data_IF_232819707144
#
_entry.id   IF_232819707144
#
_cell.length_a   1.000
_cell.length_b   1.000
_cell.length_c   1.000
_cell.angle_alpha   90.00
_cell.angle_beta   90.00
_cell.angle_gamma   90.00
#
_symmetry.space_group_name_H-M   'P 1'
#
loop_
_entity.id
_entity.type
_entity.pdbx_description
1 polymer ?
#
# COMPACT_ATOMS: atom_id res chain seq x y z
N UNK A 1 -54.63 -46.93 47.26
CA UNK A 1 -53.57 -45.89 46.92
C UNK A 1 -52.30 -46.96 46.11
N UNK A 2 -52.80 -46.71 44.76
CA UNK A 2 -51.80 -46.66 43.45
C UNK A 2 -51.02 -45.12 43.30
N UNK A 3 -49.76 -45.21 43.56
CA UNK A 3 -48.89 -44.63 43.39
C UNK A 3 -48.30 -44.87 41.71
N UNK A 4 -48.67 -44.24 40.94
CA UNK A 4 -47.81 -44.01 39.65
C UNK A 4 -46.83 -43.52 39.62
N UNK A 5 -45.58 -44.54 39.70
CA UNK A 5 -44.52 -44.31 39.32
C UNK A 5 -44.55 -43.81 37.87
N UNK A 6 -43.68 -42.65 37.34
CA UNK A 6 -43.65 -41.85 35.80
C UNK A 6 -42.57 -43.20 35.33
N UNK A 7 -43.08 -43.40 34.60
CA UNK A 7 -42.53 -44.27 33.18
C UNK A 7 -41.32 -43.89 32.93
N UNK A 8 -40.33 -45.24 33.46
CA UNK A 8 -38.85 -44.84 32.84
C UNK A 8 -38.40 -44.92 31.52
N UNK A 9 -38.08 -44.10 31.44
CA UNK A 9 -37.48 -43.39 30.31
C UNK A 9 -37.05 -44.16 29.18
N UNK A 10 -37.67 -44.71 28.53
CA UNK A 10 -36.92 -46.21 27.84
C UNK A 10 -35.00 -45.50 27.05
N UNK A 11 -34.14 -46.65 27.50
CA UNK A 11 -32.88 -45.84 27.30
C UNK A 11 -32.11 -45.52 26.10
N UNK A 12 -32.87 -44.98 24.99
CA UNK A 12 -32.38 -45.11 23.39
C UNK A 12 -32.06 -43.75 23.51
N UNK A 13 -31.99 -42.70 24.13
CA UNK A 13 -31.78 -41.31 23.74
C UNK A 13 -30.10 -41.33 24.25
N UNK A 14 -29.64 -39.97 23.28
CA UNK A 14 -28.04 -39.36 23.54
C UNK A 14 -27.50 -40.31 25.24
N UNK A 15 -26.53 -40.98 24.85
CA UNK A 15 -25.83 -41.15 26.22
C UNK A 15 -24.25 -40.87 26.53
N UNK A 16 -23.70 -40.57 27.68
CA UNK A 16 -22.51 -40.48 27.81
C UNK A 16 -22.07 -41.92 28.14
N UNK A 17 -20.99 -42.13 27.87
CA UNK A 17 -20.22 -43.53 28.32
C UNK A 17 -19.20 -43.14 29.59
N UNK A 18 -19.02 -44.18 30.06
CA UNK A 18 -17.82 -44.25 31.55
C UNK A 18 -16.48 -43.87 30.85
N UNK A 19 -16.14 -43.94 29.85
CA UNK A 19 -14.93 -44.21 28.87
C UNK A 19 -14.52 -42.66 27.97
N UNK A 20 -16.07 -41.93 28.35
CA UNK A 20 -16.00 -41.05 27.76
C UNK A 20 -16.59 -40.97 26.31
N UNK A 21 -16.47 -42.03 25.71
CA UNK A 21 -17.11 -41.78 24.27
C UNK A 21 -18.64 -41.66 24.17
N UNK A 22 -19.70 -41.48 23.23
CA UNK A 22 -20.80 -40.93 23.25
C UNK A 22 -21.88 -41.67 22.27
N UNK A 23 -22.77 -42.55 22.74
CA UNK A 23 -23.91 -43.08 22.06
C UNK A 23 -24.44 -42.22 21.28
N UNK A 24 -24.72 -42.50 20.34
CA UNK A 24 -25.90 -41.15 19.64
C UNK A 24 -26.66 -41.85 18.39
N UNK A 25 -27.99 -42.50 19.13
CA UNK A 25 -28.62 -43.20 18.15
C UNK A 25 -29.34 -42.72 16.43
N UNK A 26 -29.14 -43.25 15.14
CA UNK A 26 -29.15 -42.67 13.88
C UNK A 26 -30.30 -41.75 14.19
N UNK A 27 -31.28 -41.62 14.79
CA UNK A 27 -32.49 -40.77 15.02
C UNK A 27 -31.90 -39.35 15.39
N UNK A 28 -31.46 -39.24 16.07
CA UNK A 28 -30.32 -38.18 16.69
C UNK A 28 -29.52 -37.38 15.89
N UNK A 29 -28.56 -38.28 15.32
CA UNK A 29 -27.81 -37.77 14.29
C UNK A 29 -28.53 -37.17 13.14
N UNK A 30 -29.43 -37.48 12.57
CA UNK A 30 -30.76 -36.46 11.73
C UNK A 30 -31.03 -35.61 12.10
N UNK A 31 -32.02 -35.59 13.66
CA UNK A 31 -32.47 -34.47 14.14
C UNK A 31 -31.91 -33.65 13.98
N UNK A 32 -30.37 -33.74 14.42
CA UNK A 32 -29.07 -32.68 14.41
C UNK A 32 -28.44 -32.28 13.37
N UNK A 33 -28.56 -32.97 12.09
CA UNK A 33 -28.10 -32.89 10.73
C UNK A 33 -26.99 -33.40 11.31
N UNK A 34 -26.50 -34.18 12.21
CA UNK A 34 -24.89 -34.36 11.96
C UNK A 34 -24.11 -35.08 10.39
N UNK A 35 -23.46 -34.31 10.22
CA UNK A 35 -22.42 -35.29 9.15
C UNK A 35 -20.84 -35.27 9.62
N UNK A 36 -20.67 -36.92 9.32
CA UNK A 36 -19.22 -37.00 9.63
C UNK A 36 -18.16 -36.72 7.90
N UNK A 37 -17.66 -36.56 7.98
CA UNK A 37 -16.40 -36.63 6.99
C UNK A 37 -15.36 -37.56 7.36
N UNK A 38 -15.04 -38.84 6.54
CA UNK A 38 -14.00 -39.31 6.48
C UNK A 38 -12.42 -38.38 6.22
N UNK A 39 -11.21 -38.71 7.20
CA UNK A 39 -10.38 -37.89 7.02
C UNK A 39 -8.95 -39.13 7.12
N UNK A 40 -8.46 -38.64 6.40
CA UNK A 40 -6.84 -39.68 5.92
C UNK A 40 -6.16 -38.66 6.73
N UNK A 41 -4.66 -39.33 7.35
CA UNK A 41 -3.35 -38.90 7.58
C UNK A 41 -2.63 -38.94 6.66
N UNK A 42 -2.12 -37.75 7.05
CA UNK A 42 -0.94 -37.39 5.95
C UNK A 42 0.14 -35.80 6.00
N UNK A 43 0.41 -36.31 5.14
CA UNK A 43 2.00 -34.79 5.72
C UNK A 43 1.01 -33.37 5.38
N UNK A 44 1.20 -32.47 5.83
CA UNK A 44 0.12 -31.32 5.78
C UNK A 44 1.38 -29.83 5.73
N UNK A 45 1.21 -29.09 4.97
CA UNK A 45 1.93 -28.08 5.20
C UNK A 45 1.68 -27.47 6.88
N UNK A 46 3.11 -26.63 7.70
CA UNK A 46 2.81 -26.25 8.73
C UNK A 46 2.48 -24.90 8.31
N UNK A 47 1.55 -24.46 8.52
CA UNK A 47 1.16 -22.75 8.63
C UNK A 47 1.21 -22.00 9.91
N UNK A 48 1.84 -20.64 10.12
CA UNK A 48 1.79 -19.63 10.81
C UNK A 48 0.16 -18.66 10.83
N UNK A 49 -0.23 -18.98 12.17
CA UNK A 49 -0.99 -17.20 11.88
C UNK A 49 -0.34 -15.96 12.14
N UNK A 50 -0.41 -15.31 11.49
CA UNK A 50 0.56 -13.81 11.97
C UNK A 50 -0.49 -12.48 11.53
N UNK A 51 -0.29 -11.34 12.23
CA UNK A 51 -1.14 -10.41 12.16
C UNK A 51 -0.30 -9.64 11.58
N UNK A 52 -1.00 -8.84 10.71
CA UNK A 52 -0.09 -7.64 9.46
C UNK A 52 -0.77 -6.45 9.22
N UNK A 53 -0.57 -5.69 8.52
CA UNK A 53 -0.58 -4.29 8.43
C UNK A 53 -0.62 -4.72 6.69
N UNK A 54 -1.41 -3.79 6.55
CA UNK A 54 -1.41 -3.63 4.90
C UNK A 54 -0.43 -2.20 4.41
N UNK A 55 0.39 -2.57 3.93
CA UNK A 55 1.17 -1.02 3.18
C UNK A 55 1.04 -0.71 1.51
N UNK A 56 1.92 0.07 1.18
CA UNK A 56 1.83 0.05 0.37
C UNK A 56 2.84 -0.68 -0.75
N UNK A 57 2.84 -0.91 -1.89
CA UNK A 57 3.93 -1.80 -2.37
C UNK A 57 4.54 -0.08 -2.97
N UNK A 58 5.87 -0.30 -2.63
CA UNK A 58 7.15 0.64 -3.58
C UNK A 58 7.09 1.10 -4.68
N UNK A 59 6.72 -0.27 -5.21
CA UNK A 59 6.91 -0.06 -7.06
C UNK A 59 5.52 0.06 -7.58
N UNK A 60 4.60 0.23 -6.28
CA UNK A 60 3.33 0.19 -7.08
C UNK A 60 2.87 1.51 -6.16
N UNK A 61 3.05 2.12 -6.02
CA UNK A 61 2.55 3.66 -5.06
C UNK A 61 3.75 4.73 -5.50
N UNK A 62 3.37 6.03 -4.48
CA UNK A 62 4.32 6.62 -4.49
C UNK A 62 3.50 7.49 -3.72
N UNK A 63 4.23 8.69 -3.78
CA UNK A 63 4.22 10.07 -2.60
C UNK A 63 4.84 10.93 -2.96
N UNK A 64 3.89 12.02 -3.26
CA UNK A 64 3.61 13.52 -4.09
C UNK A 64 4.01 14.61 -3.02
N UNK A 65 5.14 14.43 -3.18
CA UNK A 65 5.71 16.00 -1.84
C UNK A 65 5.98 17.33 -3.14
N UNK A 66 6.25 18.53 -2.43
CA UNK A 66 6.55 19.39 -2.69
C UNK A 66 8.04 19.61 -2.53
N UNK A 67 8.86 19.65 -3.88
CA UNK A 67 10.23 20.19 -3.67
C UNK A 67 10.87 21.50 -3.48
N UNK A 68 9.80 22.35 -3.33
CA UNK A 68 10.07 23.54 -2.78
C UNK A 68 8.84 24.53 -2.08
N UNK A 69 9.29 25.43 -1.11
CA UNK A 69 8.18 25.79 -0.37
C UNK A 69 7.27 26.82 -1.42
N UNK A 70 6.25 26.72 -1.44
CA UNK A 70 5.35 27.35 -2.29
C UNK A 70 3.81 27.50 -2.18
N UNK A 71 2.81 28.25 -3.13
CA UNK A 71 1.71 28.03 -2.72
C UNK A 71 0.69 27.16 -3.67
N UNK A 72 -0.08 26.65 -2.87
CA UNK A 72 -0.64 25.46 -3.77
C UNK A 72 -1.63 25.80 -4.47
N UNK A 73 -1.69 25.55 -5.72
CA UNK A 73 -2.66 25.78 -6.67
C UNK A 73 -3.47 24.70 -7.42
N UNK A 74 -4.91 24.43 -7.69
CA UNK A 74 -5.20 23.23 -7.96
C UNK A 74 -4.75 22.79 -9.60
N UNK A 75 -4.55 21.49 -10.29
CA UNK A 75 -4.33 21.25 -11.39
C UNK A 75 -5.26 21.74 -12.10
N UNK A 76 -4.81 21.19 -13.08
CA UNK A 76 -6.39 21.05 -14.84
C UNK A 76 -7.11 20.52 -14.23
N UNK A 77 -7.83 19.45 -13.90
CA UNK A 77 -8.87 19.09 -13.59
C UNK A 77 -9.38 19.01 -11.58
N UNK A 78 -8.67 20.36 -10.94
CA UNK A 78 -9.31 20.90 -10.00
C UNK A 78 -8.00 19.96 -8.85
N UNK A 79 -8.22 19.97 -7.46
CA UNK A 79 -7.61 19.46 -6.36
C UNK A 79 -8.13 17.96 -6.62
N UNK A 80 -7.41 17.07 -6.61
CA UNK A 80 -7.95 15.37 -6.80
C UNK A 80 -8.53 15.00 -5.18
N UNK A 81 -9.46 14.34 -5.07
CA UNK A 81 -10.03 13.95 -3.72
C UNK A 81 -9.45 12.48 -3.30
N UNK A 82 -9.56 11.91 -2.00
CA UNK A 82 -9.75 10.79 -2.07
C UNK A 82 -10.47 9.55 -2.48
N UNK A 83 -9.71 8.62 -3.04
CA UNK A 83 -10.82 7.74 -3.84
C UNK A 83 -10.26 7.99 -5.05
N UNK A 84 -9.80 8.92 -5.50
CA UNK A 84 -10.43 9.36 -6.88
C UNK A 84 -9.28 8.43 -7.98
N UNK A 85 -9.40 8.24 -9.14
CA UNK A 85 -8.65 7.43 -10.06
C UNK A 85 -8.01 8.61 -10.30
N UNK A 86 -6.59 8.21 -10.55
CA UNK A 86 -5.58 8.82 -11.03
C UNK A 86 -4.76 8.48 -11.78
N UNK A 87 -3.68 9.04 -13.55
CA UNK A 87 -2.93 8.39 -14.16
C UNK A 87 -1.91 8.46 -13.71
N UNK A 88 -0.31 7.77 -14.32
CA UNK A 88 0.24 8.32 -14.24
C UNK A 88 0.99 8.95 -14.60
N UNK A 89 1.81 10.56 -14.42
CA UNK A 89 2.11 11.62 -15.06
C UNK A 89 1.48 12.63 -15.01
N UNK A 90 -0.41 12.03 -14.68
CA UNK A 90 -1.24 13.22 -13.89
C UNK A 90 -0.75 14.25 -13.55
N UNK A 91 -1.54 15.61 -13.71
CA UNK A 91 -0.57 16.69 -13.09
C UNK A 91 -2.25 17.15 -11.73
N UNK A 92 -1.60 16.75 -10.82
CA UNK A 92 -2.72 16.83 -9.32
C UNK A 92 -2.92 18.15 -8.62
N UNK A 93 -1.62 18.84 -9.13
CA UNK A 93 -1.70 20.24 -8.25
C UNK A 93 -0.49 21.26 -8.90
N UNK A 94 -0.35 22.50 -8.69
CA UNK A 94 0.87 23.32 -8.95
C UNK A 94 1.49 23.76 -7.67
N UNK A 95 2.65 23.68 -7.36
CA UNK A 95 2.99 24.74 -6.42
C UNK A 95 4.35 26.01 -7.35
N UNK A 96 3.50 26.87 -6.90
CA UNK A 96 3.72 28.20 -6.99
C UNK A 96 4.73 28.79 -6.11
N UNK A 97 6.23 28.90 -6.45
CA UNK A 97 7.47 29.25 -5.47
C UNK A 97 7.04 30.40 -4.41
N UNK A 98 6.92 30.39 -3.34
CA UNK A 98 7.31 32.05 -2.11
C UNK A 98 8.69 32.09 -2.51
N UNK A 99 8.81 33.05 -2.78
CA UNK A 99 10.76 32.96 -2.63
C UNK A 99 10.51 34.56 -1.41
N UNK A 100 11.09 34.11 -1.11
CA UNK A 100 11.50 35.19 0.02
C UNK A 100 11.24 37.01 -0.43
N UNK A 101 10.71 37.77 -0.04
CA UNK A 101 10.41 39.25 0.02
C UNK A 101 11.96 39.93 -0.60
N UNK A 102 13.53 39.54 -0.10
CA UNK A 102 14.39 39.95 -0.31
C UNK A 102 14.71 39.28 -1.69
N UNK A 103 15.07 37.86 -1.50
CA UNK A 103 14.97 37.25 -2.96
C UNK A 103 14.65 37.35 -4.42
N UNK A 104 13.35 37.35 -3.71
CA UNK A 104 12.46 38.08 -5.11
C UNK A 104 13.07 39.55 -5.77
N UNK A 105 13.12 40.07 -4.96
CA UNK A 105 13.69 41.43 -5.47
C UNK A 105 15.09 41.64 -6.01
N UNK A 106 16.28 40.62 -5.25
CA UNK A 106 17.12 40.36 -5.82
C UNK A 106 17.07 39.39 -7.38
N UNK A 107 16.14 39.04 -7.48
CA UNK A 107 16.10 37.95 -8.85
C UNK A 107 15.31 39.42 -10.05
N UNK A 108 14.37 40.18 -9.19
CA UNK A 108 14.28 40.98 -9.96
C UNK A 108 15.03 41.93 -10.77
N UNK A 109 15.69 42.48 -9.79
CA UNK A 109 16.72 43.47 -9.86
C UNK A 109 17.68 42.86 -10.97
N UNK A 110 17.88 41.60 -10.66
CA UNK A 110 19.16 40.87 -11.97
C UNK A 110 18.55 41.04 -13.43
N UNK A 111 16.99 40.44 -13.06
CA UNK A 111 16.57 40.31 -14.39
C UNK A 111 16.75 41.74 -15.28
N UNK A 112 16.46 42.78 -14.68
CA UNK A 112 16.39 44.17 -14.79
C UNK A 112 17.46 44.60 -15.54
N UNK A 113 18.43 44.40 -14.94
CA UNK A 113 20.14 44.00 -15.27
C UNK A 113 20.06 43.58 -16.23
N UNK A 114 19.75 42.27 -17.12
CA UNK A 114 20.15 41.29 -18.13
C UNK A 114 19.47 42.11 -18.89
N UNK A 115 18.38 42.62 -18.72
CA UNK A 115 17.44 43.17 -19.70
C UNK A 115 17.84 44.24 -20.66
N UNK A 116 18.25 45.14 -19.60
CA UNK A 116 19.27 46.68 -20.17
C UNK A 116 20.48 45.77 -20.63
N UNK A 117 20.83 45.11 -20.00
CA UNK A 117 22.33 44.86 -21.01
C UNK A 117 22.22 44.12 -22.47
N UNK A 118 20.89 43.15 -22.84
CA UNK A 118 20.35 42.50 -23.61
C UNK A 118 20.02 43.45 -24.93
N UNK A 119 19.08 44.82 -23.84
CA UNK A 119 18.90 45.78 -25.45
C UNK A 119 20.00 46.75 -25.72
N UNK A 120 21.29 46.81 -24.78
CA UNK A 120 21.93 47.61 -25.05
C UNK A 120 23.35 46.79 -26.27
N UNK A 121 22.97 45.13 -25.86
CA UNK A 121 24.16 44.68 -26.84
C UNK A 121 23.29 44.53 -28.52
N UNK A 122 21.55 44.46 -28.45
CA UNK A 122 20.87 44.56 -29.62
C UNK A 122 21.38 45.50 -30.29
N UNK A 123 20.96 46.56 -29.47
CA UNK A 123 21.43 48.06 -30.54
C UNK A 123 23.12 47.98 -31.13
N UNK A 124 23.79 47.67 -29.97
CA UNK A 124 25.37 47.43 -30.53
C UNK A 124 24.96 46.59 -32.05
N UNK A 125 24.64 45.41 -31.91
CA UNK A 125 24.76 44.28 -33.20
C UNK A 125 24.26 45.54 -34.64
N UNK A 126 22.87 46.03 -34.42
CA UNK A 126 22.40 46.67 -35.32
C UNK A 126 23.18 47.50 -35.49
N UNK A 127 24.01 48.02 -34.87
CA UNK A 127 24.56 49.02 -35.52
C UNK A 127 25.55 48.67 -36.16
N UNK A 128 26.41 47.57 -35.94
CA UNK A 128 27.36 47.15 -36.30
C UNK A 128 27.30 46.42 -37.78
N UNK A 129 26.30 46.38 -37.98
CA UNK A 129 25.32 45.80 -39.37
C UNK A 129 25.14 46.74 -40.05
N UNK A 130 24.95 47.83 -39.65
CA UNK A 130 24.92 48.94 -40.41
C UNK A 130 25.91 49.76 -41.16
N UNK A 131 27.02 48.97 -40.35
CA UNK A 131 28.33 49.51 -40.99
C UNK A 131 29.17 48.44 -41.16
N UNK A 132 28.44 47.28 -42.20
CA UNK A 132 28.96 46.03 -42.15
C UNK A 132 29.86 46.06 -43.21
N UNK A 133 29.82 47.03 -44.14
CA UNK A 133 31.46 47.21 -45.12
C UNK A 133 32.64 47.97 -44.72
N UNK A 134 32.24 48.36 -43.24
CA UNK A 134 33.60 49.51 -42.84
C UNK A 134 34.29 48.52 -41.76
N UNK A 135 33.27 47.65 -40.79
CA UNK A 135 33.50 46.85 -39.88
C UNK A 135 34.13 45.63 -39.98
N UNK A 136 35.39 45.16 -39.50
CA UNK A 136 35.49 43.65 -39.17
C UNK A 136 34.80 42.51 -38.72
N UNK A 137 34.52 41.45 -39.48
CA UNK A 137 33.28 40.50 -39.63
C UNK A 137 33.21 39.61 -38.29
N UNK A 138 34.79 39.64 -37.78
CA UNK A 138 35.24 39.10 -36.49
C UNK A 138 34.54 39.98 -35.39
N UNK A 139 34.37 41.69 -35.62
CA UNK A 139 33.34 42.32 -34.52
C UNK A 139 31.95 42.57 -34.48
N UNK A 140 31.62 42.12 -35.46
CA UNK A 140 29.87 41.73 -35.90
C UNK A 140 29.72 40.38 -35.11
N UNK A 141 30.37 39.48 -35.62
CA UNK A 141 30.17 37.62 -34.71
C UNK A 141 30.44 37.74 -33.07
N UNK A 142 31.57 38.74 -33.02
CA UNK A 142 31.23 38.85 -31.26
C UNK A 142 30.14 39.39 -30.40
N UNK A 143 29.80 40.29 -31.09
CA UNK A 143 28.85 41.42 -30.77
C UNK A 143 27.47 40.24 -30.75
N UNK A 144 27.11 39.70 -31.89
CA UNK A 144 26.15 38.68 -32.12
C UNK A 144 26.25 37.58 -30.89
N UNK A 145 27.58 36.82 -30.31
CA UNK A 145 27.75 36.21 -29.78
C UNK A 145 27.69 36.62 -28.00
N UNK A 146 27.56 37.66 -28.23
CA UNK A 146 27.76 38.49 -26.56
C UNK A 146 25.98 38.43 -26.30
N UNK A 147 25.02 39.26 -27.24
CA UNK A 147 23.47 39.23 -27.40
C UNK A 147 23.25 37.67 -27.28
N UNK A 148 23.38 36.93 -27.48
CA UNK A 148 23.48 35.52 -28.24
C UNK A 148 23.02 35.40 -26.14
N UNK A 149 24.54 35.40 -25.65
CA UNK A 149 24.50 34.96 -24.29
C UNK A 149 23.44 35.24 -22.91
N UNK A 150 23.88 36.85 -23.88
CA UNK A 150 22.87 37.68 -22.95
C UNK A 150 21.42 37.15 -22.68
N UNK A 151 20.99 36.99 -23.80
CA UNK A 151 19.18 36.14 -24.49
C UNK A 151 19.38 34.68 -23.87
N UNK A 152 20.29 34.11 -23.38
CA UNK A 152 20.23 32.73 -22.97
C UNK A 152 20.20 33.08 -21.30
N UNK A 153 21.04 33.95 -20.82
CA UNK A 153 20.57 33.98 -19.39
C UNK A 153 19.73 34.83 -18.75
N UNK A 154 19.04 35.80 -19.59
CA UNK A 154 17.66 36.34 -19.72
C UNK A 154 16.61 35.28 -19.33
N UNK A 155 16.73 34.20 -20.27
CA UNK A 155 15.78 32.93 -19.97
C UNK A 155 15.61 32.27 -19.08
N UNK A 156 17.00 31.57 -18.87
CA UNK A 156 17.34 31.35 -17.45
C UNK A 156 16.53 31.69 -16.32
N UNK A 157 17.07 33.10 -16.10
CA UNK A 157 16.35 33.96 -14.97
C UNK A 157 14.86 34.05 -14.79
N UNK A 158 14.47 34.40 -16.19
CA UNK A 158 12.66 34.48 -16.47
C UNK A 158 12.06 33.06 -16.25
N UNK A 159 13.11 31.68 -16.52
CA UNK A 159 12.32 30.46 -15.74
C UNK A 159 12.24 30.25 -13.90
N UNK A 160 13.41 30.53 -13.54
CA UNK A 160 13.53 30.97 -12.14
C UNK A 160 12.05 31.83 -11.67
N UNK A 161 11.66 32.47 -12.54
CA UNK A 161 10.57 33.52 -11.67
C UNK A 161 9.45 33.07 -12.26
N UNK A 162 8.86 32.78 -13.20
CA UNK A 162 7.68 32.08 -13.19
C UNK A 162 7.17 31.16 -13.16
N UNK A 163 8.30 30.07 -12.72
CA UNK A 163 8.54 28.41 -12.68
C UNK A 163 7.38 28.39 -11.77
N UNK A 164 6.42 27.75 -11.91
CA UNK A 164 5.61 26.91 -11.33
C UNK A 164 6.02 25.10 -11.06
N UNK A 165 5.74 24.14 -10.33
CA UNK A 165 6.10 23.05 -10.12
C UNK A 165 5.09 22.14 -10.02
N UNK A 166 4.53 22.01 -10.63
CA UNK A 166 4.01 20.25 -11.46
C UNK A 166 4.11 19.19 -10.23
N UNK A 167 2.94 19.23 -9.74
CA UNK A 167 2.84 17.78 -8.53
C UNK A 167 2.27 16.69 -9.58
N UNK A 168 2.55 15.51 -9.89
CA UNK A 168 2.15 14.81 -10.53
C UNK A 168 2.30 13.14 -10.10
N UNK A 169 1.43 12.55 -10.75
CA UNK A 169 1.12 11.24 -10.11
C UNK A 169 2.22 10.17 -10.14
N UNK A 170 3.05 9.52 -9.47
CA UNK A 170 3.99 8.78 -9.68
C UNK A 170 3.61 6.92 -10.60
N UNK A 171 2.64 7.07 -9.97
CA UNK A 171 2.00 5.54 -10.63
C UNK A 171 0.54 6.18 -11.22
N UNK A 172 -0.47 5.28 -11.85
CA UNK A 172 -1.75 5.33 -12.03
C UNK A 172 -2.42 4.54 -11.07
N UNK A 173 -3.07 4.99 -10.18
CA UNK A 173 -3.95 4.27 -8.98
C UNK A 173 -4.86 5.37 -8.60
N UNK A 174 -5.15 4.95 -7.25
CA UNK A 174 -5.83 5.86 -6.83
C UNK A 174 -5.82 6.95 -5.47
N UNK A 175 -6.14 7.78 -5.18
CA UNK A 175 -5.34 9.15 -4.34
C UNK A 175 -5.65 7.82 -3.02
N UNK A 176 -5.00 7.66 -1.85
CA UNK A 176 -4.70 6.97 -1.38
C UNK A 176 -5.26 7.97 0.21
N UNK A 177 -4.35 8.85 0.04
CA UNK A 177 -4.53 10.54 0.99
C UNK A 177 -4.17 11.41 0.12
N UNK A 178 -5.10 13.05 0.83
CA UNK A 178 -4.82 14.24 0.35
C UNK A 178 -4.75 15.06 1.36
N UNK A 179 -3.78 15.74 1.38
CA UNK A 179 -3.67 16.78 2.26
C UNK A 179 -3.32 17.67 1.53
N UNK A 180 -4.48 18.60 1.15
CA UNK A 180 -4.37 19.76 0.09
C UNK A 180 -5.28 20.51 -0.21
N UNK A 181 -5.36 22.22 0.38
CA UNK A 181 -6.18 22.96 0.47
C UNK A 181 -5.92 24.29 -0.86
N UNK A 182 -6.45 24.30 -2.10
CA UNK A 182 -6.24 25.35 -2.56
C UNK A 182 -5.90 26.59 -1.91
N UNK A 183 -4.65 27.20 -2.58
CA UNK A 183 -4.18 28.42 -2.08
C UNK A 183 -3.49 28.39 -0.06
N UNK A 184 -2.85 26.67 -0.11
CA UNK A 184 -2.41 26.69 0.97
C UNK A 184 -0.85 26.88 1.00
N UNK A 185 -0.38 27.10 1.75
CA UNK A 185 1.50 27.13 1.34
C UNK A 185 1.72 26.15 1.98
N UNK A 186 2.64 25.40 0.94
CA UNK A 186 3.84 24.43 1.86
C UNK A 186 5.18 24.44 1.77
N UNK A 187 5.50 24.14 2.77
CA UNK A 187 7.44 23.77 2.69
C UNK A 187 7.67 22.78 1.74
N UNK A 188 8.98 22.68 1.76
CA UNK A 188 9.53 21.77 0.80
C UNK A 188 9.69 20.39 1.53
N UNK A 189 9.32 19.40 0.80
CA UNK A 189 9.08 17.92 1.28
C UNK A 189 7.75 17.77 2.39
N UNK A 190 6.59 19.14 2.18
CA UNK A 190 5.40 18.49 2.63
C UNK A 190 5.02 17.14 1.92
N UNK A 191 4.32 16.18 2.78
CA UNK A 191 3.62 15.55 1.88
C UNK A 191 1.84 16.08 1.10
N UNK A 192 1.97 16.08 0.14
CA UNK A 192 0.29 16.64 -0.56
C UNK A 192 -0.47 15.18 -0.69
N UNK A 193 0.00 14.17 -1.43
CA UNK A 193 -1.09 13.19 -1.95
C UNK A 193 -0.34 12.12 -1.72
N UNK A 194 -1.17 10.98 -1.38
CA UNK A 194 -0.36 9.48 -1.85
C UNK A 194 -1.01 8.98 -2.69
N UNK A 195 -0.62 8.55 -3.59
CA UNK A 195 -1.10 7.50 -4.80
C UNK A 195 -0.52 5.93 -4.52
N UNK A 196 -1.71 4.91 -4.97
CA UNK A 196 -1.86 3.98 -4.43
C UNK A 196 -2.43 2.79 -5.49
N UNK A 197 -1.52 1.55 -6.44
CA UNK A 197 -2.31 0.84 -7.04
C UNK A 197 -3.08 -0.18 -6.19
N UNK A 198 -4.21 -0.03 -6.01
CA UNK A 198 -4.80 -1.14 -4.93
C UNK A 198 -5.51 -2.13 -5.53
N UNK A 199 -4.68 -2.78 -6.53
CA UNK A 199 -4.34 -4.25 -7.05
C UNK A 199 -3.24 -4.80 -7.09
N UNK A 200 -2.39 -4.11 -5.75
CA UNK A 200 -0.68 -4.51 -5.81
C UNK A 200 0.19 -3.97 -5.08
N UNK A 201 -0.30 -4.77 -3.21
CA UNK A 201 -0.26 -4.17 -2.04
C UNK A 201 0.63 -4.95 -1.29
N UNK A 202 1.44 -4.84 -0.14
CA UNK A 202 2.06 -5.47 0.41
C UNK A 202 1.68 -5.58 1.90
N UNK A 203 1.57 -6.78 2.56
CA UNK A 203 1.28 -6.38 3.60
C UNK A 203 2.56 -6.92 4.61
N UNK A 204 2.87 -6.03 5.83
CA UNK A 204 4.08 -6.23 6.86
C UNK A 204 3.22 -7.23 7.84
N UNK A 205 3.56 -8.39 7.83
CA UNK A 205 3.42 -9.17 8.89
C UNK A 205 4.21 -9.84 10.24
N UNK A 206 4.03 -9.15 11.60
CA UNK A 206 4.47 -9.74 12.36
C UNK A 206 4.94 -11.01 13.18
N UNK A 207 6.29 -11.86 12.92
CA UNK A 207 6.44 -13.19 13.75
C UNK A 207 7.04 -13.06 15.11
N UNK A 208 6.76 -12.98 15.89
CA UNK A 208 7.19 -13.17 17.31
C UNK A 208 7.97 -13.94 17.49
N UNK A 209 7.88 -15.08 17.12
CA UNK A 209 9.40 -16.04 17.45
C UNK A 209 10.09 -16.14 16.21
N UNK A 210 11.50 -15.84 16.42
CA UNK A 210 12.09 -15.23 14.94
C UNK A 210 12.05 -17.03 14.11
N UNK A 211 12.06 -18.05 15.01
CA UNK A 211 12.44 -19.34 14.32
C UNK A 211 11.02 -20.06 14.08
N UNK A 212 10.01 -19.36 14.18
CA UNK A 212 9.06 -19.85 13.04
C UNK A 212 8.61 -19.29 11.66
N UNK A 213 9.69 -18.14 11.80
CA UNK A 213 9.95 -16.98 10.56
C UNK A 213 10.65 -17.86 9.54
N UNK A 214 11.24 -18.91 10.44
CA UNK A 214 12.45 -19.61 8.94
C UNK A 214 11.52 -20.30 8.19
N UNK A 215 12.10 -20.64 7.17
CA UNK A 215 11.33 -21.43 6.42
C UNK A 215 9.95 -21.17 5.66
N UNK A 216 9.47 -19.75 5.95
CA UNK A 216 8.63 -19.77 5.57
C UNK A 216 8.78 -19.06 4.07
N UNK A 217 7.67 -19.50 3.01
CA UNK A 217 7.82 -19.54 1.17
C UNK A 217 6.68 -18.13 0.77
N UNK A 218 5.74 -18.42 1.91
CA UNK A 218 4.48 -17.36 1.12
C UNK A 218 3.54 -17.35 2.31
N UNK A 219 2.16 -17.02 1.76
CA UNK A 219 1.31 -17.03 2.93
C UNK A 219 -0.12 -17.08 2.00
N UNK A 220 -1.49 -17.01 2.67
CA UNK A 220 -2.37 -16.97 2.06
C UNK A 220 -3.31 -15.79 3.28
N UNK A 221 -4.08 -15.07 2.48
CA UNK A 221 -4.70 -13.80 3.18
C UNK A 221 -6.13 -14.40 3.09
N UNK A 222 -7.08 -14.06 4.27
CA UNK A 222 -8.20 -14.56 3.63
C UNK A 222 -9.25 -13.07 3.48
N UNK A 223 -9.91 -12.56 2.66
CA UNK A 223 -10.54 -11.34 2.57
C UNK A 223 -12.11 -12.17 2.14
N UNK A 224 -13.16 -12.76 3.47
CA UNK A 224 -14.26 -13.22 3.23
C UNK A 224 -14.23 -14.52 2.82
N UNK A 225 -14.53 -15.05 1.95
CA UNK A 225 -14.33 -16.39 1.71
C UNK A 225 -13.44 -16.66 0.44
N UNK A 226 -12.68 -15.34 -0.14
CA UNK A 226 -11.56 -15.15 -0.75
C UNK A 226 -10.22 -15.88 -0.42
N UNK A 227 -9.31 -16.43 -1.16
CA UNK A 227 -8.22 -16.49 -0.42
C UNK A 227 -7.23 -16.00 -1.17
N UNK A 228 -6.52 -14.96 -1.37
CA UNK A 228 -5.38 -14.68 -1.93
C UNK A 228 -3.98 -14.61 -1.70
N UNK A 229 -3.42 -15.55 -2.32
CA UNK A 229 -2.22 -16.09 -2.22
C UNK A 229 -1.20 -14.45 -2.13
N UNK A 230 0.16 -15.16 -1.43
CA UNK A 230 0.91 -13.58 -1.30
C UNK A 230 1.91 -14.69 -1.17
N UNK A 231 3.00 -13.75 -2.14
CA UNK A 231 4.64 -14.26 -2.24
C UNK A 231 5.32 -13.34 -1.15
N UNK A 232 5.84 -14.33 -0.64
CA UNK A 232 7.28 -13.43 0.44
C UNK A 232 8.37 -12.87 -0.71
N UNK A 233 8.68 -11.30 0.18
CA UNK A 233 9.56 -10.43 -0.97
C UNK A 233 10.50 -10.61 0.47
N UNK A 234 10.16 -11.11 1.51
CA UNK A 234 11.76 -10.99 2.11
C UNK A 234 11.51 -10.92 3.73
N UNK A 235 12.14 -11.22 5.13
CA UNK A 235 12.19 -11.04 6.29
C UNK A 235 13.33 -9.80 6.88
N UNK A 236 12.81 -9.21 7.61
CA UNK A 236 13.77 -7.87 8.09
C UNK A 236 14.86 -9.19 8.78
N UNK A 237 15.83 -8.02 8.98
CA UNK A 237 17.37 -8.82 9.87
C UNK A 237 17.11 -7.88 11.31
N UNK A 238 15.98 -6.83 11.74
CA UNK A 238 15.93 -6.27 12.68
C UNK A 238 14.33 -6.45 13.42
N UNK A 239 14.27 -6.30 14.95
CA UNK A 239 13.19 -7.07 15.38
C UNK A 239 12.73 -5.07 15.30
N UNK A 240 11.26 -5.40 14.97
CA UNK A 240 10.47 -4.18 15.72
C UNK A 240 9.59 -4.50 16.60
N UNK A 241 9.40 -4.18 18.09
CA UNK A 241 8.62 -4.67 18.81
C UNK A 241 8.49 -5.67 19.60
N UNK A 242 9.90 -6.32 19.28
CA UNK A 242 10.17 -7.63 19.87
C UNK A 242 9.62 -8.80 18.75
N UNK A 243 9.29 -8.09 17.45
CA UNK A 243 9.03 -9.56 16.34
C UNK A 243 9.55 -8.99 15.53
N UNK A 244 9.69 -9.95 14.27
CA UNK A 244 10.51 -10.16 13.35
C UNK A 244 9.38 -9.77 12.55
N UNK A 245 9.63 -8.55 11.74
CA UNK A 245 8.73 -7.82 10.25
C UNK A 245 8.71 -9.47 9.07
N UNK A 246 8.01 -9.55 8.25
CA UNK A 246 7.86 -10.36 7.26
C UNK A 246 7.50 -9.93 6.05
N UNK A 247 7.53 -9.42 5.21
CA UNK A 247 6.92 -8.70 4.46
C UNK A 247 6.30 -9.16 2.93
N UNK A 248 4.85 -9.26 2.82
CA UNK A 248 4.53 -10.29 1.13
C UNK A 248 4.25 -9.38 0.04
N UNK A 249 4.18 -9.64 -0.73
CA UNK A 249 3.06 -8.89 -2.07
C UNK A 249 1.96 -9.73 -2.23
N UNK A 250 1.06 -9.09 -2.66
CA UNK A 250 -0.05 -9.97 -2.94
C UNK A 250 0.04 -8.32 -4.52
N UNK A 251 -0.94 -9.39 -5.46
CA UNK A 251 -1.60 -8.36 -6.87
C UNK A 251 -2.97 -9.29 -7.17
N UNK A 252 -3.61 -8.54 -7.54
CA UNK A 252 -4.74 -8.71 -8.21
C UNK A 252 -6.27 -7.72 -7.16
N UNK A 253 -7.23 -8.22 -8.37
CA UNK A 253 -8.68 -6.95 -7.69
C UNK A 253 -9.03 -7.22 -6.51
N UNK A 254 -8.89 -8.75 -6.33
CA UNK A 254 -9.26 -8.85 -4.59
C UNK A 254 -8.93 -8.36 -3.25
N UNK A 255 -7.51 -7.70 -3.91
CA UNK A 255 -6.91 -6.59 -2.92
C UNK A 255 -7.31 -5.33 -2.77
N UNK A 256 -8.04 -4.70 -3.91
CA UNK A 256 -8.88 -3.30 -3.85
C UNK A 256 -9.88 -3.26 -2.65
N UNK A 257 -10.30 -3.99 -2.39
CA UNK A 257 -11.13 -4.12 -0.58
C UNK A 257 -10.26 -3.23 0.33
N UNK A 258 -8.98 -3.63 0.60
CA UNK A 258 -8.14 -3.50 1.45
C UNK A 258 -7.69 -1.81 1.31
N UNK A 259 -7.33 -1.26 2.27
CA UNK A 259 -7.08 0.10 2.47
C UNK A 259 -5.58 0.19 3.17
N UNK A 260 -4.73 1.03 2.44
CA UNK A 260 -3.55 1.13 3.37
C UNK A 260 -3.55 1.62 5.16
N UNK A 261 -2.81 0.57 5.83
CA UNK A 261 -2.54 1.12 7.46
C UNK A 261 -3.90 -0.55 8.19
N UNK A 262 -4.76 -0.48 7.08
CA UNK A 262 -5.90 -1.82 7.58
C UNK A 262 -5.18 -2.94 8.43
N UNK A 263 -5.37 -3.49 9.54
CA UNK A 263 -4.89 -5.10 10.44
C UNK A 263 -5.48 -6.47 9.50
N UNK A 264 -4.54 -7.10 8.96
CA UNK A 264 -4.95 -8.15 8.67
C UNK A 264 -4.55 -9.23 9.24
N UNK A 265 -4.99 -10.86 8.62
CA UNK A 265 -4.46 -12.05 9.15
C UNK A 265 -4.12 -12.53 8.10
N UNK A 266 -3.12 -13.16 8.10
CA UNK A 266 -2.25 -14.04 7.22
C UNK A 266 -1.84 -15.16 7.88
N UNK A 267 -1.84 -16.27 7.13
CA UNK A 267 -0.82 -17.71 7.03
C UNK A 267 -0.05 -18.07 6.38
N UNK A 268 1.04 -17.78 7.24
CA UNK A 268 2.05 -17.89 6.34
C UNK A 268 2.71 -19.72 6.20
N UNK A 269 2.79 -19.84 5.26
CA UNK A 269 3.02 -21.31 4.83
C UNK A 269 4.54 -21.32 4.86
N UNK A 270 5.11 -22.58 5.76
CA UNK A 270 6.69 -22.83 5.95
C UNK A 270 6.67 -23.99 4.46
N UNK A 271 8.04 -24.62 4.21
CA UNK A 271 8.41 -25.50 3.67
C UNK A 271 7.94 -26.76 4.44
N UNK A 272 8.34 -26.56 6.02
CA UNK A 272 7.75 -27.74 6.86
C UNK A 272 7.09 -28.57 6.34
N UNK A 273 6.87 -29.85 6.70
CA UNK A 273 5.32 -30.90 6.60
C UNK A 273 5.69 -31.04 8.14
N UNK A 274 4.29 -31.07 8.38
CA UNK A 274 3.42 -31.86 9.88
C UNK A 274 2.76 -33.08 9.68
N UNK A 275 3.28 -34.66 9.91
CA UNK A 275 2.24 -35.73 10.32
C UNK A 275 0.88 -35.22 11.10
N UNK A 276 -0.14 -35.43 10.44
CA UNK A 276 -1.05 -35.31 10.90
C UNK A 276 -2.47 -35.44 10.43
N UNK A 277 -3.88 -34.93 10.72
CA UNK A 277 -5.15 -35.32 10.27
C UNK A 277 -5.59 -33.53 9.71
N UNK A 278 -6.27 -33.53 8.76
CA UNK A 278 -6.34 -32.17 8.59
C UNK A 278 -8.27 -32.00 8.90
N UNK A 279 -8.81 -31.31 9.43
CA UNK A 279 -9.67 -31.69 9.95
C UNK A 279 -10.39 -30.14 10.10
N UNK A 280 -11.94 -29.85 9.15
CA UNK A 280 -12.62 -28.90 8.90
C UNK A 280 -12.88 -27.97 10.27
N UNK A 281 -12.74 -26.99 10.52
CA UNK A 281 -12.74 -25.83 11.19
C UNK A 281 -14.36 -26.22 12.23
N UNK A 282 -15.46 -26.07 11.13
CA UNK A 282 -16.51 -26.61 12.46
C UNK A 282 -16.85 -27.61 12.84
N UNK A 283 -15.62 -28.48 13.06
CA UNK A 283 -15.71 -29.45 13.79
C UNK A 283 -15.11 -29.44 15.04
N UNK A 284 -14.16 -28.56 15.21
CA UNK A 284 -13.75 -28.57 16.64
C UNK A 284 -14.30 -28.30 17.60
N UNK A 285 -14.96 -28.25 18.80
CA UNK A 285 -15.19 -28.26 19.85
C UNK A 285 -14.65 -28.03 21.28
N UNK A 286 -14.99 -27.30 21.68
CA UNK A 286 -14.52 -27.20 22.99
C UNK A 286 -15.01 -28.13 24.27
N UNK A 287 -14.85 -28.95 25.04
CA UNK A 287 -14.97 -29.43 26.01
C UNK A 287 -14.82 -28.84 27.44
N UNK A 288 -15.63 -29.52 28.51
CA UNK A 288 -15.75 -28.41 30.02
C UNK A 288 -14.57 -28.19 30.44
N UNK A 289 -13.23 -28.64 29.96
CA UNK A 289 -12.27 -27.95 30.73
C UNK A 289 -11.60 -27.30 29.76
N UNK A 290 -12.62 -26.50 28.89
CA UNK A 290 -12.03 -25.75 27.62
C UNK A 290 -10.74 -26.12 26.45
N UNK A 291 -10.73 -27.42 26.56
CA UNK A 291 -9.70 -28.09 25.78
C UNK A 291 -10.75 -28.57 24.35
N UNK A 292 -9.82 -27.91 22.76
CA UNK A 292 -10.12 -28.12 21.36
C UNK A 292 -10.51 -29.69 21.37
N UNK A 293 -11.25 -30.25 20.85
CA UNK A 293 -11.39 -32.18 20.64
C UNK A 293 -12.19 -32.22 19.35
N UNK A 294 -12.02 -32.94 18.97
CA UNK A 294 -13.00 -33.44 17.84
C UNK A 294 -13.84 -34.92 18.22
N UNK A 295 -14.79 -35.05 17.63
CA UNK A 295 -15.81 -36.21 17.40
C UNK A 295 -15.04 -37.38 16.95
N UNK A 296 -14.54 -38.70 16.64
CA UNK A 296 -14.40 -39.16 15.91
C UNK A 296 -15.30 -40.35 16.11
N UNK A 297 -16.00 -41.01 14.57
CA UNK A 297 -16.67 -41.63 14.83
C UNK A 297 -16.13 -43.06 14.77
N UNK A 298 -16.51 -43.79 15.75
CA UNK A 298 -15.95 -45.34 15.96
C UNK A 298 -16.92 -46.36 15.38
N UNK A 299 -18.17 -46.35 14.92
CA UNK A 299 -19.41 -47.14 14.84
C UNK A 299 -20.09 -46.07 14.22
N UNK A 300 -21.36 -46.93 13.74
CA UNK A 300 -22.50 -45.93 13.40
C UNK A 300 -23.55 -45.40 13.92
N UNK A 301 -23.00 -45.68 15.57
CA UNK A 301 -23.58 -44.99 16.77
C UNK A 301 -23.06 -44.20 17.97
N UNK A 302 -21.47 -44.35 17.24
CA UNK A 302 -20.49 -44.03 18.72
C UNK A 302 -19.72 -43.14 17.95
N UNK A 303 -18.83 -42.41 18.87
CA UNK A 303 -18.56 -41.41 18.83
C UNK A 303 -17.31 -41.36 19.82
#
# INVERSE_FOLDING_TARGET
DHGDAPPAASGNGPKRQPDGSVFLPKAAQRLWKLRTLPVAAGQHPQTLELDGTVVMDPNAGGKVQAAQAGRLQAGPNGLPSVGQAVRKGEVLAWVVPTAGAIERSNQVAQQAELRAAHALAAKRVARLKELADTVPRKDIEAAESELQSLAQRLAAVGVGLSGREALVAPVSGVIASAHAVAGQVLDARELVFEVVDPTRLRIEALAYDPAQAQGVQGATLALGEQRVPLRLVGAARSLRGQALPLVFAGEGRALSALVLGQPVRVWAHSGARVAGVQVPTAALQRNAANQSIVWVKQSPEHF
#
